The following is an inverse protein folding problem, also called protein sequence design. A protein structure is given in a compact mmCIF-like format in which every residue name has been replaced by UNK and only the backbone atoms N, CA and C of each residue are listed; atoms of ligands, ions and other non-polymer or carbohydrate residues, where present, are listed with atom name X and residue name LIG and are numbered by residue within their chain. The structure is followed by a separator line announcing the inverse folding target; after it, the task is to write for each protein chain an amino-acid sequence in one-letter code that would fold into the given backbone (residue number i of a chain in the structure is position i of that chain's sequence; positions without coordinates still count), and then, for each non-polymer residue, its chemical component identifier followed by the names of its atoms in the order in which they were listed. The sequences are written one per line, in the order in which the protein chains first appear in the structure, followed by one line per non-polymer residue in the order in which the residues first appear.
data_IF_953072622850
#
_entry.id   IF_953072622850
#
_cell.length_a   1.000
_cell.length_b   1.000
_cell.length_c   1.000
_cell.angle_alpha   90.00
_cell.angle_beta   90.00
_cell.angle_gamma   90.00
#
_symmetry.space_group_name_H-M   'P 1'
#
loop_
_entity.id
_entity.type
_entity.pdbx_description
1 polymer ?
#
# COMPACT_ATOMS: atom_id res chain seq x y z
N UNK A 1 -15.77 6.87 25.72
CA UNK A 1 -14.04 6.73 25.98
C UNK A 1 -14.21 5.31 26.24
N UNK A 2 -14.92 4.51 27.60
CA UNK A 2 -14.95 3.15 27.96
C UNK A 2 -15.22 2.48 26.08
N UNK A 3 -16.15 3.03 25.40
CA UNK A 3 -16.47 2.65 24.29
C UNK A 3 -15.60 2.01 23.38
N UNK A 4 -14.58 3.23 22.95
CA UNK A 4 -13.48 1.98 22.33
C UNK A 4 -12.66 1.48 22.92
N UNK A 5 -12.02 1.53 23.92
CA UNK A 5 -11.60 0.63 24.67
C UNK A 5 -12.11 -0.81 24.65
N UNK A 6 -13.48 -0.94 25.29
CA UNK A 6 -14.32 -1.70 24.92
C UNK A 6 -14.53 -2.52 23.28
N UNK A 7 -14.51 -1.75 21.92
CA UNK A 7 -14.20 -2.16 21.23
C UNK A 7 -12.70 -3.00 20.89
N UNK A 8 -11.73 -2.67 21.47
CA UNK A 8 -10.45 -3.05 21.20
C UNK A 8 -10.03 -3.88 22.32
N UNK A 9 -11.03 -3.97 23.40
CA UNK A 9 -10.70 -5.45 24.32
C UNK A 9 -10.36 -6.58 24.02
N UNK A 10 -10.96 -7.26 23.09
CA UNK A 10 -10.67 -8.45 22.11
C UNK A 10 -9.55 -8.03 21.23
N UNK A 11 -9.32 -6.88 20.51
CA UNK A 11 -8.26 -6.85 19.51
C UNK A 11 -6.79 -7.23 19.91
N UNK A 12 -6.16 -7.84 18.70
CA UNK A 12 -4.06 -7.81 19.31
C UNK A 12 -3.82 -6.34 19.34
N UNK A 13 -4.46 -5.71 18.76
CA UNK A 13 -4.48 -4.11 18.41
C UNK A 13 -4.03 -3.49 19.88
N UNK A 14 -4.47 -3.65 20.64
CA UNK A 14 -4.45 -3.19 21.80
C UNK A 14 -3.68 -2.34 22.48
N UNK A 15 -2.80 -3.72 22.03
CA UNK A 15 -1.21 -3.33 23.15
C UNK A 15 -0.45 -2.16 22.10
N UNK A 16 -0.82 -1.70 21.47
CA UNK A 16 -0.96 -0.33 20.05
C UNK A 16 -1.46 0.78 20.67
N UNK A 17 -2.50 0.52 21.14
CA UNK A 17 -3.78 1.85 21.74
C UNK A 17 -2.67 3.07 22.96
N UNK A 18 -2.43 3.80 22.84
CA UNK A 18 -2.65 4.69 23.67
C UNK A 18 -3.35 5.39 24.67
N UNK A 19 -4.62 4.91 25.30
CA UNK A 19 -5.58 5.78 25.79
C UNK A 19 -5.07 6.74 27.14
N UNK A 20 -4.51 7.05 27.40
CA UNK A 20 -3.90 8.16 28.90
C UNK A 20 -2.78 8.47 28.77
N UNK A 21 -1.76 9.52 28.79
CA UNK A 21 -3.37 10.78 29.15
C UNK A 21 -3.28 11.22 27.13
N UNK A 22 -4.98 11.40 27.59
CA UNK A 22 -5.63 12.27 26.43
C UNK A 22 -5.02 13.76 26.24
N UNK A 23 -4.21 14.20 25.50
CA UNK A 23 -3.25 15.15 25.03
C UNK A 23 -4.32 15.71 24.19
N UNK A 24 -4.81 17.24 24.59
CA UNK A 24 -5.72 18.06 23.78
C UNK A 24 -4.90 19.72 23.47
N UNK A 25 -4.65 19.11 22.60
CA UNK A 25 -3.54 19.88 21.13
C UNK A 25 -5.00 21.14 20.90
N UNK A 26 -4.21 22.35 21.41
CA UNK A 26 -4.99 23.45 20.50
C UNK A 26 -4.22 24.05 19.25
N UNK A 27 -4.71 23.19 17.95
CA UNK A 27 -4.32 23.55 16.41
C UNK A 27 -3.73 25.15 16.58
N UNK A 28 -4.16 26.25 17.18
CA UNK A 28 -4.24 27.65 16.87
C UNK A 28 -3.11 28.61 17.58
N UNK A 29 -2.34 27.79 18.23
CA UNK A 29 -1.75 27.85 19.33
C UNK A 29 -0.65 27.62 18.92
N UNK A 30 0.73 28.02 18.39
CA UNK A 30 1.96 27.23 18.06
C UNK A 30 2.61 27.26 19.61
N UNK A 31 2.56 27.88 20.47
CA UNK A 31 2.95 27.62 21.67
C UNK A 31 2.42 27.16 22.86
N UNK A 32 1.17 26.19 22.34
CA UNK A 32 0.34 25.01 23.41
C UNK A 32 1.28 24.40 23.93
N UNK A 33 1.75 24.17 25.55
CA UNK A 33 2.37 23.56 26.32
C UNK A 33 2.03 21.97 25.97
N UNK A 34 0.51 21.57 25.58
CA UNK A 34 0.41 20.34 24.97
C UNK A 34 1.03 19.64 24.11
N UNK A 35 1.78 20.81 23.07
CA UNK A 35 1.94 20.23 21.90
C UNK A 35 3.82 19.81 22.51
N UNK A 36 3.91 20.31 23.39
CA UNK A 36 5.55 19.96 23.91
C UNK A 36 5.39 18.78 24.60
N UNK A 37 4.25 18.51 25.20
CA UNK A 37 3.96 17.07 26.03
C UNK A 37 3.89 16.02 25.40
N UNK A 38 3.41 16.11 23.92
CA UNK A 38 2.62 15.39 22.82
C UNK A 38 4.42 15.29 22.59
N UNK A 39 5.14 15.71 21.88
CA UNK A 39 6.31 15.48 21.54
C UNK A 39 7.25 14.58 22.61
N UNK A 40 7.46 15.15 23.79
CA UNK A 40 7.96 14.52 24.79
C UNK A 40 7.89 13.40 25.29
N UNK A 41 6.44 13.15 24.65
CA UNK A 41 5.45 11.31 24.96
C UNK A 41 6.18 10.44 23.54
N UNK A 42 6.01 11.01 22.41
CA UNK A 42 6.33 10.43 21.12
C UNK A 42 7.43 9.67 21.62
N UNK A 43 8.36 11.22 21.40
CA UNK A 43 10.38 10.49 22.02
C UNK A 43 10.45 9.42 22.48
N UNK A 44 9.82 9.69 24.12
CA UNK A 44 9.82 8.34 24.74
C UNK A 44 9.15 7.27 24.38
N UNK A 45 8.14 6.93 23.79
CA UNK A 45 7.78 5.92 22.57
C UNK A 45 8.71 5.25 21.81
N UNK A 46 9.17 6.55 21.08
CA UNK A 46 10.20 6.00 20.16
C UNK A 46 11.62 5.24 20.50
N UNK A 47 11.63 5.72 21.79
CA UNK A 47 12.99 4.86 22.27
C UNK A 47 12.64 3.52 22.89
N UNK A 48 10.84 3.18 23.37
CA UNK A 48 10.85 1.89 23.74
C UNK A 48 10.69 0.96 22.47
N UNK A 49 10.64 1.46 21.71
CA UNK A 49 10.94 0.71 20.02
C UNK A 49 12.11 -0.40 20.08
N UNK A 50 11.75 -1.85 19.99
CA UNK A 50 12.59 -2.46 20.15
C UNK A 50 14.09 -2.66 19.37
N UNK A 51 14.18 -1.58 17.87
CA UNK A 51 15.11 -1.58 17.25
C UNK A 51 15.02 -0.16 17.87
N UNK A 52 15.17 0.27 18.35
CA UNK A 52 15.63 1.65 18.90
C UNK A 52 17.21 1.52 19.78
N UNK A 53 18.61 2.47 18.58
CA UNK A 53 19.89 1.88 18.81
C UNK A 53 20.63 0.71 18.20
N UNK A 54 19.88 -0.10 17.52
CA UNK A 54 20.38 -1.24 16.44
C UNK A 54 21.17 -0.63 15.86
N UNK A 55 22.39 -1.23 15.95
CA UNK A 55 23.25 -1.12 15.05
C UNK A 55 23.35 -1.15 13.45
N UNK A 56 22.93 0.15 12.82
CA UNK A 56 23.49 -0.45 11.37
C UNK A 56 24.72 -0.25 10.71
N UNK A 57 24.97 -1.30 9.71
CA UNK A 57 26.02 -0.77 9.04
C UNK A 57 26.29 0.17 8.13
N UNK A 58 27.71 0.98 8.74
CA UNK A 58 28.47 1.89 8.18
C UNK A 58 28.52 1.87 6.47
N UNK A 59 28.37 1.09 6.30
CA UNK A 59 28.89 1.10 4.45
C UNK A 59 27.48 1.14 3.63
N UNK A 60 26.44 1.42 4.54
CA UNK A 60 24.82 1.75 4.26
C UNK A 60 24.82 3.10 3.59
N UNK A 61 25.24 3.68 4.45
CA UNK A 61 25.03 5.43 4.84
C UNK A 61 25.38 5.81 3.56
N UNK A 62 26.45 5.97 3.15
CA UNK A 62 26.68 6.04 1.54
C UNK A 62 26.00 6.58 0.30
N UNK A 63 25.17 5.31 0.58
CA UNK A 63 24.10 4.72 -0.64
C UNK A 63 22.76 5.21 0.01
N UNK A 64 22.29 5.48 0.98
CA UNK A 64 21.21 5.82 2.09
C UNK A 64 21.13 7.06 1.65
N UNK A 65 22.39 7.72 1.91
CA UNK A 65 22.11 9.06 1.48
C UNK A 65 22.32 10.06 0.22
N UNK A 66 22.33 8.83 -0.48
CA UNK A 66 22.34 9.07 -2.23
C UNK A 66 20.84 9.03 -2.67
N UNK A 67 20.30 8.14 -2.35
CA UNK A 67 18.78 7.85 -2.34
C UNK A 67 18.19 8.71 -1.84
N UNK A 68 18.29 9.35 -0.81
CA UNK A 68 17.43 10.55 0.00
C UNK A 68 17.73 11.36 -0.90
N UNK A 69 18.80 12.03 -0.80
CA UNK A 69 19.30 13.05 -2.31
C UNK A 69 18.15 13.02 -3.74
N UNK A 70 18.05 11.57 -4.24
CA UNK A 70 17.53 11.36 -5.49
C UNK A 70 16.01 11.40 -5.24
N UNK A 71 15.15 11.19 -3.86
CA UNK A 71 14.22 11.68 -3.80
C UNK A 71 14.01 12.58 -3.25
N UNK A 72 14.52 13.77 -2.48
CA UNK A 72 14.78 15.10 -2.68
C UNK A 72 14.53 15.86 -4.06
N UNK A 73 15.38 15.55 -4.95
CA UNK A 73 15.00 15.77 -6.26
C UNK A 73 13.59 15.22 -7.04
N UNK A 74 12.83 14.40 -6.25
CA UNK A 74 11.23 13.99 -6.40
C UNK A 74 11.60 13.09 -7.86
N UNK A 75 12.57 12.12 -8.00
CA UNK A 75 12.99 10.75 -8.43
C UNK A 75 12.10 9.93 -6.70
N UNK A 76 11.29 9.17 -7.84
CA UNK A 76 10.85 8.17 -7.16
C UNK A 76 10.66 6.72 -7.32
N UNK A 77 11.16 6.92 -8.58
CA UNK A 77 11.62 5.27 -8.52
C UNK A 77 12.89 5.21 -9.37
N UNK A 78 13.55 4.25 -9.02
CA UNK A 78 14.94 3.93 -9.69
C UNK A 78 15.16 2.42 -10.00
N UNK A 79 16.13 1.91 -11.17
CA UNK A 79 16.21 0.42 -11.40
C UNK A 79 17.61 0.01 -10.34
N UNK A 80 17.55 -1.61 -10.79
CA UNK A 80 18.84 -1.97 -9.94
C UNK A 80 19.92 -1.50 -10.09
N UNK A 81 20.02 -1.38 -11.72
CA UNK A 81 21.52 -0.77 -12.46
C UNK A 81 21.62 0.39 -11.97
N UNK A 82 20.68 1.57 -11.99
CA UNK A 82 20.93 2.94 -11.26
C UNK A 82 21.45 2.47 -9.86
N UNK A 83 20.53 1.91 -9.40
CA UNK A 83 21.42 1.71 -7.77
C UNK A 83 22.80 1.05 -7.47
N UNK A 84 23.25 0.07 -8.57
CA UNK A 84 24.10 -0.18 -8.77
C UNK A 84 25.47 0.90 -8.66
N UNK A 85 25.16 1.32 -10.06
CA UNK A 85 25.92 2.94 -10.08
C UNK A 85 26.08 3.73 -9.14
N UNK A 86 25.21 4.15 -8.85
CA UNK A 86 25.38 4.97 -7.36
C UNK A 86 25.98 4.55 -6.36
N UNK A 87 25.95 3.26 -5.93
CA UNK A 87 27.01 2.32 -5.18
C UNK A 87 28.27 2.26 -5.24
N UNK A 88 28.43 1.91 -6.66
CA UNK A 88 30.47 2.16 -6.99
C UNK A 88 30.82 3.60 -7.21
N UNK A 89 29.78 4.78 -6.99
CA UNK A 89 30.59 5.82 -6.82
C UNK A 89 31.09 6.05 -5.97
N UNK A 90 30.95 5.15 -4.83
CA UNK A 90 31.78 5.74 -3.61
C UNK A 90 32.71 4.44 -3.01
N UNK A 91 34.19 4.38 -3.75
CA UNK A 91 35.23 3.65 -3.60
C UNK A 91 35.31 3.01 -2.18
N UNK A 92 35.36 3.80 -1.26
CA UNK A 92 35.60 3.30 0.32
C UNK A 92 35.01 2.32 0.50
N UNK A 93 33.43 2.21 0.15
CA UNK A 93 32.43 1.57 1.03
C UNK A 93 31.25 0.86 -0.20
N UNK A 94 31.75 0.39 -1.34
CA UNK A 94 30.92 -0.50 -2.19
C UNK A 94 30.55 -1.59 -1.74
N UNK A 95 29.36 -1.65 -2.03
CA UNK A 95 28.57 -2.78 -1.77
C UNK A 95 28.34 -4.23 -2.30
N UNK A 96 28.87 -5.11 -1.99
CA UNK A 96 28.33 -6.56 -3.11
C UNK A 96 27.35 -6.58 -3.50
N UNK A 97 27.27 -7.19 -4.68
CA UNK A 97 25.89 -7.90 -5.08
C UNK A 97 24.57 -8.23 -3.86
N UNK A 98 25.63 -9.27 -2.87
CA UNK A 98 24.70 -9.95 -2.08
C UNK A 98 24.26 -9.10 -0.64
N UNK A 99 25.41 -7.85 -0.57
CA UNK A 99 24.83 -6.83 0.80
C UNK A 99 24.11 -5.49 -0.20
N UNK A 100 24.17 -5.52 -1.36
CA UNK A 100 23.23 -4.38 -2.10
C UNK A 100 21.75 -5.16 -2.14
N UNK A 101 21.68 -6.47 -2.29
CA UNK A 101 20.45 -7.16 -2.04
C UNK A 101 19.79 -7.06 -0.50
N UNK A 102 20.83 -7.88 0.53
CA UNK A 102 20.45 -7.10 1.80
C UNK A 102 20.18 -6.27 2.23
N UNK A 103 20.75 -4.91 2.10
CA UNK A 103 20.32 -3.32 1.82
C UNK A 103 18.93 -3.41 1.33
N UNK A 104 18.64 -3.44 0.14
CA UNK A 104 17.42 -3.48 -0.34
C UNK A 104 16.16 -3.69 0.48
N UNK A 105 16.73 -5.02 1.17
CA UNK A 105 15.77 -6.24 2.05
C UNK A 105 15.62 -5.19 3.36
N UNK A 106 16.22 -5.20 3.30
CA UNK A 106 16.16 -4.46 5.14
C UNK A 106 15.49 -2.84 4.99
N UNK A 107 15.98 -1.98 4.09
CA UNK A 107 15.18 -0.73 3.98
C UNK A 107 13.81 -0.82 3.12
N UNK A 108 13.42 -1.87 2.47
CA UNK A 108 11.99 -2.34 2.31
C UNK A 108 11.23 -2.68 3.88
N UNK A 109 12.06 -3.99 4.66
CA UNK A 109 11.38 -3.90 6.12
C UNK A 109 11.61 -3.19 6.70
N UNK A 110 11.64 -1.72 6.44
CA UNK A 110 11.38 -0.58 7.85
C UNK A 110 10.98 0.50 7.28
N UNK A 111 10.32 0.01 5.80
CA UNK A 111 9.71 0.82 4.95
C UNK A 111 10.17 2.35 4.30
N UNK A 112 11.22 2.20 4.33
CA UNK A 112 12.27 3.33 3.60
C UNK A 112 11.80 3.46 2.45
N UNK A 113 12.04 2.65 1.79
CA UNK A 113 11.99 1.95 0.28
C UNK A 113 10.97 1.10 0.00
N UNK A 114 10.36 0.34 -1.23
CA UNK A 114 9.49 -0.35 -1.57
C UNK A 114 11.06 -1.11 -2.70
N UNK A 115 10.83 -2.61 -2.31
CA UNK A 115 11.11 -3.54 -3.09
C UNK A 115 10.98 -4.89 -2.80
N UNK A 116 10.82 -5.62 -4.29
CA UNK A 116 10.13 -7.13 -4.19
C UNK A 116 10.94 -7.71 -4.82
N UNK A 117 11.09 -8.75 -4.42
CA UNK A 117 12.11 -9.93 -4.71
C UNK A 117 11.50 -10.95 -5.51
N UNK A 118 10.72 -10.07 -6.58
CA UNK A 118 10.08 -11.15 -7.66
C UNK A 118 10.45 -11.18 -9.22
N UNK A 119 10.53 -11.77 -9.93
CA UNK A 119 10.75 -11.71 -11.17
C UNK A 119 10.50 -10.79 -12.36
N UNK A 120 9.26 -9.80 -11.81
CA UNK A 120 8.26 -8.93 -12.83
C UNK A 120 8.87 -7.40 -11.92
N UNK A 121 9.14 -7.51 -10.60
CA UNK A 121 9.45 -6.08 -9.94
C UNK A 121 11.00 -6.21 -9.26
N UNK A 122 12.03 -6.99 -9.32
CA UNK A 122 13.23 -7.22 -8.68
C UNK A 122 14.13 -6.02 -9.63
N UNK A 123 13.73 -5.69 -10.69
CA UNK A 123 14.86 -4.74 -11.39
C UNK A 123 14.08 -2.88 -11.05
N UNK A 124 13.07 -3.15 -10.56
CA UNK A 124 12.74 -1.66 -10.14
C UNK A 124 12.65 -1.49 -8.30
N UNK A 125 12.57 -0.57 -7.81
CA UNK A 125 13.01 0.16 -6.56
C UNK A 125 12.19 1.55 -6.64
N UNK A 126 10.93 1.46 -5.31
CA UNK A 126 10.47 2.61 -5.08
C UNK A 126 10.85 3.16 -3.92
N UNK A 127 11.94 4.43 -4.23
CA UNK A 127 12.87 4.77 -3.27
C UNK A 127 12.35 5.60 -2.77
N UNK A 128 10.64 6.22 -2.79
CA UNK A 128 9.93 7.23 -2.00
C UNK A 128 8.72 6.43 -1.53
N UNK A 129 8.17 5.88 -0.62
CA UNK A 129 7.05 5.36 -0.23
C UNK A 129 6.03 5.80 0.13
N UNK A 130 5.99 7.45 0.15
CA UNK A 130 5.04 8.26 -0.16
C UNK A 130 4.48 8.21 -1.61
N UNK A 131 5.28 8.14 -2.99
CA UNK A 131 4.74 7.53 -4.20
C UNK A 131 3.54 6.78 -4.30
N UNK A 132 3.39 5.88 -3.68
CA UNK A 132 2.62 5.19 -3.53
C UNK A 132 1.55 5.54 -3.09
N UNK A 133 0.89 6.66 -2.36
CA UNK A 133 -0.16 7.56 -1.93
C UNK A 133 -0.93 7.58 -2.78
N UNK A 134 -0.26 8.33 -3.41
CA UNK A 134 -0.54 9.07 -4.47
C UNK A 134 -1.39 7.80 -5.66
N UNK A 135 -0.35 6.63 -6.32
CA UNK A 135 -1.01 5.65 -6.49
C UNK A 135 -2.03 5.09 -6.54
N UNK A 136 -1.84 4.84 -5.01
CA UNK A 136 -3.43 4.81 -4.42
C UNK A 136 -5.07 5.50 -4.42
N UNK A 137 -4.35 6.64 -4.06
CA UNK A 137 -5.13 7.79 -4.27
C UNK A 137 -6.13 7.65 -6.23
N UNK A 138 -5.18 7.84 -7.07
CA UNK A 138 -5.64 7.53 -8.39
C UNK A 138 -6.39 6.37 -8.96
N UNK A 139 -6.67 5.29 -8.05
CA UNK A 139 -7.11 3.85 -7.85
C UNK A 139 -9.16 4.01 -7.02
N UNK A 140 -8.49 4.08 -5.81
CA UNK A 140 -9.37 3.86 -4.68
C UNK A 140 -9.27 5.66 -3.99
N UNK A 141 -10.52 5.76 -4.12
CA UNK A 141 -10.37 7.43 -4.15
C UNK A 141 -12.16 7.58 -3.61
N UNK A 142 -12.35 8.81 -2.80
CA UNK A 142 -14.02 9.22 -2.12
C UNK A 142 -14.75 9.69 -3.70
N UNK A 143 -15.95 9.72 -3.98
CA UNK A 143 -16.66 10.43 -4.50
C UNK A 143 -16.31 11.44 -4.94
N UNK A 144 -15.81 12.76 -3.57
CA UNK A 144 -15.53 13.83 -3.48
C UNK A 144 -14.42 14.33 -3.99
N UNK A 145 -13.55 13.62 -4.45
CA UNK A 145 -12.04 13.92 -5.37
C UNK A 145 -11.77 12.91 -6.68
N UNK A 146 -13.20 12.73 -6.75
CA UNK A 146 -13.71 12.12 -8.51
C UNK A 146 -12.79 13.28 -9.69
N UNK A 147 -12.72 13.10 -10.37
CA UNK A 147 -12.11 14.12 -11.60
C UNK A 147 -13.12 14.57 -11.95
N UNK A 148 -13.55 16.10 -12.93
CA UNK A 148 -14.45 16.15 -13.15
C UNK A 148 -14.52 15.77 -14.72
N UNK A 149 -13.91 14.96 -15.24
CA UNK A 149 -14.34 14.50 -16.48
C UNK A 149 -15.52 13.54 -16.82
N UNK A 150 -15.98 13.56 -17.82
CA UNK A 150 -17.73 12.76 -17.98
C UNK A 150 -16.99 11.03 -18.02
N UNK A 151 -15.68 11.01 -19.03
CA UNK A 151 -15.48 9.69 -18.95
C UNK A 151 -14.82 9.03 -18.00
N UNK A 152 -13.48 9.65 -17.12
CA UNK A 152 -13.11 9.36 -15.85
C UNK A 152 -14.11 8.94 -14.82
N UNK A 153 -15.20 9.75 -14.70
CA UNK A 153 -16.30 9.60 -13.72
C UNK A 153 -17.12 8.93 -14.30
N UNK A 154 -17.70 8.24 -15.43
CA UNK A 154 -17.55 6.62 -16.17
C UNK A 154 -16.87 5.68 -15.76
N UNK A 155 -15.66 5.91 -15.50
CA UNK A 155 -14.83 4.87 -14.79
C UNK A 155 -15.13 4.49 -13.29
N UNK A 156 -14.93 5.65 -12.87
CA UNK A 156 -14.94 5.25 -11.48
C UNK A 156 -16.53 4.92 -11.02
N UNK A 157 -17.12 5.22 -11.76
CA UNK A 157 -19.11 4.90 -11.86
C UNK A 157 -18.89 3.25 -11.80
N UNK A 158 -18.08 2.36 -12.60
CA UNK A 158 -18.38 1.24 -13.18
C UNK A 158 -17.30 0.63 -11.85
N UNK A 159 -16.46 1.03 -11.59
CA UNK A 159 -15.63 0.21 -10.39
C UNK A 159 -16.14 0.48 -9.25
N UNK A 160 -16.97 1.37 -8.66
CA UNK A 160 -18.36 1.59 -8.02
C UNK A 160 -18.97 0.04 -7.77
N UNK A 161 -19.80 -0.03 -8.86
CA UNK A 161 -21.06 -0.87 -9.09
C UNK A 161 -20.30 -2.23 -9.65
N UNK A 162 -19.20 -2.50 -10.40
CA UNK A 162 -18.83 -4.04 -10.65
C UNK A 162 -17.79 -4.07 -9.95
N UNK A 163 -17.03 -3.74 -9.13
CA UNK A 163 -16.03 -3.34 -8.74
C UNK A 163 -14.45 -4.06 -9.37
N UNK A 164 -14.56 -3.43 -10.89
CA UNK A 164 -13.87 -3.82 -12.03
C UNK A 164 -13.45 -2.29 -12.49
N UNK A 165 -12.15 -2.53 -13.37
CA UNK A 165 -11.23 -1.56 -14.27
C UNK A 165 -10.42 -2.25 -15.12
N UNK A 166 -10.77 -1.54 -16.19
CA UNK A 166 -9.25 -1.96 -17.84
C UNK A 166 -8.25 -1.58 -17.36
N UNK A 167 -7.25 -2.50 -17.99
CA UNK A 167 -5.81 -1.55 -17.95
C UNK A 167 -5.63 0.02 -19.06
N UNK A 168 -6.74 0.23 -20.51
CA UNK A 168 -7.18 1.00 -20.54
C UNK A 168 -7.71 2.15 -20.09
N UNK A 169 -8.22 2.00 -19.07
CA UNK A 169 -9.15 2.81 -17.58
C UNK A 169 -8.33 3.37 -16.90
N UNK A 170 -7.10 2.65 -16.71
CA UNK A 170 -6.17 3.06 -15.60
C UNK A 170 -5.07 3.97 -16.49
N UNK A 171 -5.06 3.61 -17.41
CA UNK A 171 -3.85 4.99 -18.07
C UNK A 171 -4.13 6.25 -18.24
N UNK A 172 -5.58 6.08 -18.80
CA UNK A 172 -6.41 7.12 -18.95
C UNK A 172 -6.62 7.85 -18.13
N UNK A 173 -6.61 7.50 -16.40
CA UNK A 173 -6.74 7.96 -15.11
C UNK A 173 -5.50 8.31 -15.16
N UNK A 174 -4.33 7.85 -15.29
CA UNK A 174 -3.06 8.01 -15.30
C UNK A 174 -2.38 9.47 -16.32
N UNK A 175 -3.62 9.51 -17.33
CA UNK A 175 -2.74 10.59 -18.15
C UNK A 175 -3.32 11.96 -17.93
N UNK A 176 -4.18 11.99 -16.34
CA UNK A 176 -4.20 13.66 -15.42
C UNK A 176 -3.15 13.93 -15.08
N UNK A 177 -3.05 15.74 -15.28
CA UNK A 177 -2.02 15.94 -14.83
C UNK A 177 -1.18 15.97 -13.43
N UNK A 178 -2.50 15.50 -12.42
CA UNK A 178 -2.07 15.69 -10.94
C UNK A 178 -1.00 13.88 -10.95
N UNK A 179 -1.78 12.94 -11.86
CA UNK A 179 -0.93 11.20 -11.97
C UNK A 179 -0.15 11.28 -12.96
N UNK A 180 -0.16 11.99 -13.65
CA UNK A 180 1.16 11.96 -15.10
C UNK A 180 2.17 11.48 -14.59
N UNK A 181 2.77 11.76 -13.21
CA UNK A 181 4.22 10.97 -13.37
C UNK A 181 4.11 9.42 -12.55
N UNK A 182 2.60 8.92 -12.78
CA UNK A 182 2.76 7.43 -12.52
C UNK A 182 2.49 6.79 -14.05
N UNK A 183 2.44 7.69 -15.28
CA UNK A 183 2.23 6.83 -16.64
C UNK A 183 3.83 6.61 -16.89
N UNK A 184 4.54 6.88 -16.71
CA UNK A 184 5.75 6.50 -17.19
C UNK A 184 6.47 5.44 -16.51
N UNK A 185 5.99 4.52 -15.51
CA UNK A 185 5.93 3.51 -14.36
C UNK A 185 4.70 2.46 -14.53
N UNK A 186 3.75 3.28 -15.75
CA UNK A 186 2.41 2.16 -15.39
C UNK A 186 2.65 0.98 -15.62
N UNK A 187 3.18 0.23 -16.07
CA UNK A 187 3.22 -1.33 -15.80
C UNK A 187 3.82 -1.93 -14.91
N UNK A 188 4.32 -1.43 -14.22
CA UNK A 188 5.28 -1.64 -13.27
C UNK A 188 4.72 -1.36 -12.16
N UNK A 189 3.56 -0.37 -11.98
CA UNK A 189 2.65 0.03 -10.87
C UNK A 189 1.60 -0.91 -10.94
N UNK A 190 0.63 -1.34 -11.97
CA UNK A 190 -0.16 -2.26 -12.02
C UNK A 190 0.39 -3.50 -11.54
N UNK A 191 1.68 -4.13 -11.75
CA UNK A 191 2.28 -5.24 -11.02
C UNK A 191 2.24 -5.00 -9.57
N UNK A 192 3.06 -3.88 -9.27
CA UNK A 192 2.95 -3.66 -7.87
C UNK A 192 1.52 -3.46 -7.12
N UNK A 193 0.73 -3.21 -7.44
CA UNK A 193 -0.42 -3.08 -7.38
C UNK A 193 -1.13 -4.38 -7.21
N UNK A 194 -1.32 -5.28 -7.99
CA UNK A 194 -1.37 -6.87 -8.02
C UNK A 194 -0.74 -7.56 -6.57
N UNK A 195 0.77 -7.02 -6.73
CA UNK A 195 1.62 -7.63 -6.01
C UNK A 195 1.35 -7.59 -3.97
N UNK A 196 0.25 -5.94 -4.35
CA UNK A 196 -0.17 -5.80 -2.87
C UNK A 196 -1.61 -5.47 -2.27
N UNK A 197 -2.25 -6.67 -3.01
CA UNK A 197 -3.65 -7.59 -3.54
C UNK A 197 -4.32 -6.46 -3.47
N UNK A 198 -3.93 -5.24 -4.00
CA UNK A 198 -5.12 -3.67 -4.55
C UNK A 198 -5.84 -4.05 -5.76
N UNK A 199 -4.94 -4.82 -6.25
CA UNK A 199 -5.73 -4.88 -7.99
C UNK A 199 -5.83 -6.85 -7.86
N UNK A 200 -6.62 -7.08 -8.45
CA UNK A 200 -7.17 -9.11 -8.64
C UNK A 200 -6.93 -8.78 -10.27
N UNK A 201 -5.86 -10.02 -10.79
CA UNK A 201 -5.49 -9.61 -11.98
C UNK A 201 -6.15 -11.58 -12.56
N UNK A 202 -7.48 -11.93 -13.47
CA UNK A 202 -7.71 -13.31 -13.47
C UNK A 202 -6.51 -13.82 -14.00
N UNK A 203 -5.92 -14.86 -12.96
CA UNK A 203 -4.85 -15.59 -13.28
C UNK A 203 -5.43 -17.01 -14.07
N UNK A 204 -5.03 -17.61 -14.99
CA UNK A 204 -5.17 -19.07 -15.49
C UNK A 204 -4.56 -19.77 -14.31
N UNK A 205 -5.25 -20.81 -13.41
CA UNK A 205 -4.52 -22.03 -12.46
C UNK A 205 -3.14 -22.29 -12.80
N UNK A 206 -2.60 -22.20 -13.60
CA UNK A 206 -1.38 -22.50 -14.43
C UNK A 206 -0.22 -21.40 -14.41
N UNK A 207 -0.75 -20.24 -14.05
CA UNK A 207 0.24 -19.23 -14.27
C UNK A 207 1.05 -18.87 -12.39
N UNK A 208 2.37 -18.70 -12.00
CA UNK A 208 2.99 -18.89 -11.33
C UNK A 208 2.58 -17.44 -10.38
N UNK A 209 2.32 -17.24 -9.53
CA UNK A 209 3.05 -15.79 -8.88
C UNK A 209 3.73 -14.32 -9.08
N UNK A 210 5.15 -15.43 -9.95
CA UNK A 210 6.23 -13.95 -10.85
C UNK A 210 5.82 -14.48 -12.21
N UNK A 211 5.14 -14.89 -12.41
CA UNK A 211 4.57 -14.36 -14.20
C UNK A 211 4.00 -12.78 -14.94
N UNK A 212 4.62 -12.02 -15.49
CA UNK A 212 3.78 -10.86 -15.78
C UNK A 212 2.96 -10.95 -16.20
N UNK A 213 1.77 -10.02 -15.40
CA UNK A 213 0.36 -9.95 -16.02
C UNK A 213 0.34 -9.30 -17.12
N UNK A 214 0.96 -8.64 -18.39
CA UNK A 214 1.32 -8.25 -19.53
C UNK A 214 -0.19 -8.76 -20.33
N UNK A 215 -0.84 -9.55 -20.74
CA UNK A 215 -1.79 -9.64 -20.91
C UNK A 215 -3.12 -10.05 -20.62
N UNK A 216 -2.92 -9.11 -19.26
CA UNK A 216 -4.06 -9.34 -18.37
C UNK A 216 -4.76 -7.94 -18.58
N UNK A 217 -6.18 -7.48 -19.44
CA UNK A 217 -6.85 -6.47 -19.99
C UNK A 217 -7.80 -5.10 -18.57
N UNK A 218 -7.93 -6.86 -17.98
CA UNK A 218 -9.09 -6.35 -16.79
C UNK A 218 -8.74 -7.28 -15.70
N UNK A 219 -9.31 -5.90 -14.41
CA UNK A 219 -8.56 -6.30 -12.78
C UNK A 219 -10.25 -6.47 -12.17
N UNK A 220 -9.92 -6.89 -11.22
CA UNK A 220 -11.18 -6.41 -9.96
C UNK A 220 -10.06 -5.70 -9.62
N UNK A 221 -11.05 -4.75 -8.31
CA UNK A 221 -10.66 -3.68 -7.03
C UNK A 221 -11.52 -3.99 -6.12
N UNK A 222 -11.55 -4.75 -5.31
CA UNK A 222 -12.46 -5.23 -4.38
C UNK A 222 -13.38 -4.06 -3.75
N UNK A 223 -12.15 -3.55 -3.14
CA UNK A 223 -12.02 -1.72 -2.21
C UNK A 223 -13.04 -1.22 -2.57
N UNK A 224 -12.98 -0.95 -3.71
CA UNK A 224 -14.01 0.23 -4.76
C UNK A 224 -15.74 -0.62 -4.63
N UNK A 225 -15.92 -1.45 -4.55
CA UNK A 225 -17.77 -2.33 -4.29
C UNK A 225 -18.26 -1.38 -3.24
N UNK A 226 -19.09 -0.78 -3.50
CA UNK A 226 -19.96 0.04 -2.34
C UNK A 226 -21.68 0.05 -2.79
N UNK A 227 -21.60 -0.75 -3.38
CA UNK A 227 -22.98 -1.10 -3.61
C UNK A 227 -23.50 -2.50 -3.86
N UNK A 228 -23.96 -3.23 -2.71
CA UNK A 228 -24.62 -4.61 -2.77
C UNK A 228 -25.39 -4.83 -4.22
N UNK A 229 -24.79 -6.00 -4.87
CA UNK A 229 -25.42 -6.34 -6.15
C UNK A 229 -26.27 -6.73 -5.38
N UNK A 230 -27.46 -6.84 -5.71
CA UNK A 230 -29.12 -6.58 -5.17
C UNK A 230 -29.52 -8.45 -5.90
N UNK A 231 -28.87 -9.30 -5.30
CA UNK A 231 -29.49 -10.29 -4.73
C UNK A 231 -30.44 -10.99 -5.44
N UNK A 232 -30.45 -11.31 -7.02
CA UNK A 232 -30.71 -12.40 -7.83
C UNK A 232 -29.76 -13.57 -7.69
N UNK A 233 -29.02 -13.48 -7.47
CA UNK A 233 -27.87 -15.20 -7.15
C UNK A 233 -28.10 -15.66 -5.98
N UNK A 234 -28.15 -14.98 -4.87
CA UNK A 234 -28.82 -15.43 -3.45
C UNK A 234 -30.09 -16.06 -3.56
N UNK A 235 -31.35 -15.41 -4.31
CA UNK A 235 -32.59 -15.41 -3.93
C UNK A 235 -32.46 -16.82 -5.30
N UNK A 236 -31.78 -17.25 -5.95
CA UNK A 236 -31.71 -18.16 -6.74
C UNK A 236 -31.23 -19.55 -6.30
N UNK A 237 -30.01 -19.32 -5.47
CA UNK A 237 -29.13 -20.31 -4.42
C UNK A 237 -30.33 -20.97 -3.47
N UNK A 238 -31.13 -20.11 -2.79
CA UNK A 238 -32.01 -20.47 -1.95
C UNK A 238 -33.17 -21.00 -2.52
N UNK A 239 -33.51 -21.43 -3.88
CA UNK A 239 -34.35 -22.10 -4.08
C UNK A 239 -34.22 -23.43 -4.38
N UNK A 240 -32.72 -23.80 -4.59
CA UNK A 240 -32.47 -24.81 -5.92
C UNK A 240 -32.28 -26.23 -4.08
N UNK A 241 -32.44 -25.71 -3.06
CA UNK A 241 -32.54 -27.12 -2.50
C UNK A 241 -31.14 -27.40 -1.56
N UNK A 242 -30.00 -27.34 -2.61
CA UNK A 242 -28.86 -28.11 -2.55
C UNK A 242 -27.39 -27.54 -2.41
N UNK A 243 -28.10 -25.74 -1.81
CA UNK A 243 -27.17 -25.10 -1.01
C UNK A 243 -26.41 -25.05 0.28
N UNK A 244 -25.09 -25.70 0.57
CA UNK A 244 -24.30 -25.64 1.62
C UNK A 244 -24.49 -24.43 2.45
N UNK A 245 -24.70 -24.14 3.63
CA UNK A 245 -24.24 -22.44 3.96
C UNK A 245 -22.89 -22.91 5.04
N UNK A 246 -21.98 -22.52 4.81
CA UNK A 246 -21.35 -22.16 6.14
C UNK A 246 -21.45 -20.68 6.62
N UNK A 247 -21.67 -20.49 7.71
CA UNK A 247 -21.36 -19.36 8.63
C UNK A 247 -20.12 -19.36 9.39
N UNK A 248 -19.55 -18.31 9.51
CA UNK A 248 -18.29 -18.14 10.18
C UNK A 248 -18.74 -16.58 11.16
N UNK A 249 -18.03 -16.69 12.58
CA UNK A 249 -18.93 -15.43 13.41
C UNK A 249 -17.27 -14.93 13.79
N UNK A 250 -16.85 -14.21 13.49
CA UNK A 250 -15.88 -13.48 14.45
C UNK A 250 -15.74 -13.29 15.52
N UNK A 251 -14.29 -13.64 16.24
CA UNK A 251 -14.43 -13.14 17.43
C UNK A 251 -14.36 -11.92 17.94
N UNK A 252 -13.34 -11.26 17.20
CA UNK A 252 -13.27 -9.95 17.23
C UNK A 252 -14.28 -9.20 16.91
N UNK A 253 -15.12 -7.76 17.42
CA UNK A 253 -15.38 -6.47 16.84
C UNK A 253 -15.08 -5.86 15.89
N UNK A 254 -13.92 -5.82 15.83
CA UNK A 254 -13.38 -5.13 14.53
C UNK A 254 -12.43 -5.74 13.45
N UNK A 255 -13.33 -6.04 12.44
CA UNK A 255 -12.82 -6.93 11.33
C UNK A 255 -11.88 -5.53 10.25
N UNK A 256 -10.30 -5.83 9.88
CA UNK A 256 -9.93 -5.82 8.68
C UNK A 256 -10.41 -5.51 7.56
N UNK A 257 -10.97 -3.94 7.09
CA UNK A 257 -11.62 -3.80 5.26
C UNK A 257 -10.83 -4.50 4.67
N UNK A 258 -9.75 -4.91 5.01
CA UNK A 258 -9.09 -5.62 3.57
C UNK A 258 -9.55 -7.19 3.60
N UNK A 259 -9.99 -7.87 4.56
CA UNK A 259 -9.98 -8.96 5.12
C UNK A 259 -11.04 -9.34 4.09
N UNK A 260 -12.14 -9.08 3.43
CA UNK A 260 -12.98 -9.03 2.21
C UNK A 260 -12.10 -9.12 0.92
N UNK A 261 -11.43 -8.98 0.97
CA UNK A 261 -10.58 -8.59 -0.45
C UNK A 261 -9.59 -9.50 -0.41
N UNK A 262 -8.97 -10.10 0.58
CA UNK A 262 -8.10 -11.53 0.65
C UNK A 262 -9.12 -12.47 0.25
N UNK A 263 -10.04 -12.55 1.22
CA UNK A 263 -11.17 -14.09 1.23
C UNK A 263 -11.66 -14.11 -0.38
N UNK A 264 -11.44 -13.23 -1.31
CA UNK A 264 -11.99 -13.07 -2.60
C UNK A 264 -10.76 -13.66 -3.52
N UNK A 265 -9.69 -13.47 -2.78
CA UNK A 265 -8.70 -13.92 -3.57
C UNK A 265 -8.17 -15.61 -3.55
N UNK A 266 -8.85 -16.26 -2.62
CA UNK A 266 -9.14 -17.39 -2.08
C UNK A 266 -9.86 -18.66 -2.40
N UNK A 267 -11.28 -18.10 -3.26
CA UNK A 267 -12.39 -18.14 -3.89
C UNK A 267 -12.10 -18.33 -5.48
#
# INVERSE_FOLDING_TARGET
MKVIQDIFESHAGLKHLEFNPLIFVNSTNEADPEIQALRQRLMDRAKEHPRWGEHMPTAWVPLELHLAQQAEKGITILTKDQIKMFNSQNESMVLTEKQLETFLKVQHSLGKLLYFDLANLRDSVIITPAYLVDVLRSIITEKQFWPKGKRLRNIFHTMQRKGAVSRADMYDLWKQPIFEHILSYKDFIIEVLVHLDILVAERNNTEDLGTPIRDVTQFLVPSMITRPDDTKYMKKCYKSGTSILLSYKFIEKVIPQPFHTDLLLLL
#
